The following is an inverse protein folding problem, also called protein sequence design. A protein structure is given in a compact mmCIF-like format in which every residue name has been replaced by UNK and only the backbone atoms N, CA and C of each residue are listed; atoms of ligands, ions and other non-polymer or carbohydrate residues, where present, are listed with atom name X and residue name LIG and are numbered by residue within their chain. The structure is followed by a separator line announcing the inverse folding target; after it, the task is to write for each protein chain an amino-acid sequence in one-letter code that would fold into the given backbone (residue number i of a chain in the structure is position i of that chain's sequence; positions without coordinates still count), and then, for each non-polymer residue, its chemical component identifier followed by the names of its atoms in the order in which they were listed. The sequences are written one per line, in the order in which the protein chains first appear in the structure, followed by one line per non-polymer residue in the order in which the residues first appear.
data_IF_849956070907
#
_entry.id   IF_849956070907
#
_cell.length_a   1.000
_cell.length_b   1.000
_cell.length_c   1.000
_cell.angle_alpha   90.00
_cell.angle_beta   90.00
_cell.angle_gamma   90.00
#
_symmetry.space_group_name_H-M   'P 1'
#
loop_
_entity.id
_entity.type
_entity.pdbx_description
1 polymer ?
#
# COMPACT_ATOMS: atom_id res chain seq x y z
N UNK A 1 -12.68 8.76 -3.12
CA UNK A 1 -11.98 8.52 -4.53
C UNK A 1 -10.80 8.06 -3.81
N UNK A 2 -10.39 6.32 -4.44
CA UNK A 2 -9.43 5.76 -2.91
C UNK A 2 -8.25 5.36 -4.05
N UNK A 3 -6.70 5.87 -3.34
CA UNK A 3 -6.08 6.04 -3.74
C UNK A 3 -5.48 4.67 -3.32
N UNK A 4 -4.22 4.23 -4.59
CA UNK A 4 -3.01 3.01 -4.06
C UNK A 4 -1.61 3.87 -4.35
N UNK A 5 -0.75 4.02 -2.91
CA UNK A 5 0.43 4.66 -3.32
C UNK A 5 1.76 3.46 -2.28
N UNK A 6 2.42 3.43 -3.35
CA UNK A 6 3.50 2.56 -2.80
C UNK A 6 4.76 3.30 -2.66
N UNK A 7 5.17 3.45 -1.81
CA UNK A 7 7.13 4.04 -1.22
C UNK A 7 8.17 3.29 -1.57
N UNK A 8 9.00 3.03 -2.23
CA UNK A 8 10.45 2.59 -2.49
C UNK A 8 11.39 3.04 -1.23
N UNK A 9 12.21 1.85 -1.16
CA UNK A 9 13.19 2.72 -0.47
C UNK A 9 14.03 3.43 -1.49
N UNK A 10 14.69 5.01 -1.13
CA UNK A 10 15.54 5.88 -2.08
C UNK A 10 14.66 6.33 -2.42
N UNK A 11 13.13 7.04 -1.97
CA UNK A 11 12.12 8.02 -1.90
C UNK A 11 11.70 7.77 -3.44
N UNK A 12 11.42 7.09 -4.50
CA UNK A 12 10.53 6.74 -5.40
C UNK A 12 9.03 6.47 -4.76
N UNK A 13 8.19 7.38 -5.72
CA UNK A 13 6.59 6.85 -4.90
C UNK A 13 5.81 6.85 -6.30
N UNK A 14 5.42 5.75 -6.30
CA UNK A 14 3.95 5.33 -7.10
C UNK A 14 2.37 5.87 -6.74
N UNK A 15 1.57 6.07 -7.39
CA UNK A 15 0.42 6.37 -6.90
C UNK A 15 -0.61 6.51 -7.96
N UNK A 16 -1.62 5.81 -7.66
CA UNK A 16 -2.91 5.39 -8.77
C UNK A 16 -3.76 5.82 -7.79
N UNK A 17 -5.25 6.36 -9.10
CA UNK A 17 -6.24 6.84 -8.41
C UNK A 17 -7.12 5.50 -8.92
N UNK A 18 -7.71 4.28 -8.14
CA UNK A 18 -8.68 3.31 -8.08
C UNK A 18 -9.55 3.35 -8.68
N UNK A 19 -10.25 3.46 -9.34
CA UNK A 19 -12.17 3.86 -9.84
C UNK A 19 -12.75 2.49 -8.41
N UNK A 20 -11.90 1.08 -8.72
CA UNK A 20 -13.11 0.20 -7.42
C UNK A 20 -11.78 -0.65 -7.31
N UNK A 21 -11.69 -0.62 -5.89
CA UNK A 21 -10.83 -1.13 -5.26
C UNK A 21 -10.91 -2.60 -4.84
N UNK A 22 -9.99 -2.97 -5.62
CA UNK A 22 -10.68 -4.94 -5.44
C UNK A 22 -9.08 -5.56 -5.14
N UNK A 23 -8.92 -6.50 -4.25
CA UNK A 23 -8.00 -7.32 -3.74
C UNK A 23 -6.92 -7.72 -4.86
N UNK A 24 -7.54 -7.91 -5.89
CA UNK A 24 -7.14 -8.81 -7.34
C UNK A 24 -6.48 -7.13 -7.65
N UNK A 25 -7.03 -6.53 -8.33
CA UNK A 25 -5.94 -5.10 -8.90
C UNK A 25 -4.89 -4.83 -7.81
N UNK A 26 -5.28 -4.35 -6.53
CA UNK A 26 -3.91 -4.49 -5.68
C UNK A 26 -2.86 -5.10 -5.89
N UNK A 27 -3.31 -6.65 -5.83
CA UNK A 27 -2.49 -7.60 -5.69
C UNK A 27 -1.21 -7.95 -7.59
N UNK A 28 -2.39 -7.40 -8.33
CA UNK A 28 -1.74 -7.17 -9.42
C UNK A 28 -0.89 -5.64 -9.97
N UNK A 29 -1.15 -4.67 -9.16
CA UNK A 29 -0.19 -3.44 -9.22
C UNK A 29 1.15 -3.91 -8.08
N UNK A 30 0.29 -4.51 -7.24
CA UNK A 30 1.66 -4.72 -5.93
C UNK A 30 2.88 -5.83 -6.97
N UNK A 31 2.79 -6.94 -7.33
CA UNK A 31 3.35 -7.72 -7.91
C UNK A 31 3.96 -7.12 -9.12
N UNK A 32 3.75 -5.99 -10.29
CA UNK A 32 4.02 -5.52 -11.15
C UNK A 32 5.08 -4.18 -10.21
N UNK A 33 5.03 -4.03 -9.86
CA UNK A 33 5.37 -2.74 -9.20
C UNK A 33 6.87 -2.75 -7.68
N UNK A 34 6.39 -3.91 -7.14
CA UNK A 34 7.11 -4.51 -5.93
C UNK A 34 8.14 -6.05 -6.44
N UNK A 35 9.34 -5.41 -6.21
CA UNK A 35 10.10 -6.71 -6.11
C UNK A 35 10.12 -7.65 -5.40
N UNK A 36 9.69 -8.99 -5.55
CA UNK A 36 9.34 -9.88 -4.72
C UNK A 36 10.87 -10.10 -3.44
N UNK A 37 10.40 -10.32 -2.10
CA UNK A 37 11.25 -10.08 -1.28
C UNK A 37 11.62 -8.81 -0.27
N UNK A 38 10.94 -7.92 -1.29
CA UNK A 38 10.75 -6.77 -0.08
C UNK A 38 10.06 -6.78 0.83
N UNK A 39 9.84 -5.99 2.02
CA UNK A 39 9.31 -5.67 3.11
C UNK A 39 8.20 -4.58 2.60
N UNK A 40 6.70 -5.08 2.75
CA UNK A 40 5.65 -4.48 2.24
C UNK A 40 4.96 -4.08 3.52
N UNK A 41 4.38 -2.95 3.15
CA UNK A 41 3.79 -2.47 4.92
C UNK A 41 2.60 -1.89 4.02
N UNK A 42 1.10 -2.50 4.79
CA UNK A 42 -0.22 -2.06 4.35
C UNK A 42 -0.57 -1.87 5.89
N UNK A 43 -1.79 -0.49 5.09
CA UNK A 43 -2.55 -0.53 6.71
C UNK A 43 -3.89 -1.42 6.73
N UNK A 44 -4.93 -1.31 7.77
CA UNK A 44 -5.79 -2.57 7.44
C UNK A 44 -7.54 -2.58 6.74
N UNK A 45 -7.28 -1.81 5.83
CA UNK A 45 -8.42 -1.68 4.82
C UNK A 45 -8.70 -3.24 4.54
N UNK A 46 -10.19 -3.44 5.13
CA UNK A 46 -11.09 -4.52 4.90
C UNK A 46 -10.74 -5.46 4.33
N UNK A 47 -9.13 -6.37 4.53
CA UNK A 47 -8.69 -7.04 4.30
C UNK A 47 -8.07 -7.40 2.83
N UNK A 48 -7.73 -5.87 2.00
CA UNK A 48 -8.05 -6.36 0.45
C UNK A 48 -6.07 -6.51 0.72
N UNK A 49 -5.57 -6.76 1.43
CA UNK A 49 -4.09 -6.75 1.45
C UNK A 49 -3.21 -7.89 1.80
N UNK A 50 -4.86 -9.12 2.31
CA UNK A 50 -4.61 -10.74 2.82
C UNK A 50 -3.81 -11.42 1.68
N UNK A 51 -3.94 -10.56 0.70
CA UNK A 51 -3.04 -11.85 -0.76
C UNK A 51 -2.06 -11.72 -0.96
N UNK A 52 -1.49 -10.26 -0.18
CA UNK A 52 -0.25 -10.29 -0.20
C UNK A 52 1.02 -11.36 0.69
N UNK A 53 0.48 -11.70 1.77
CA UNK A 53 1.03 -12.67 2.50
C UNK A 53 1.32 -13.80 1.55
N UNK A 54 0.75 -13.90 0.62
CA UNK A 54 0.82 -15.26 -0.18
C UNK A 54 1.75 -15.32 -0.99
N UNK A 55 2.48 -14.06 -1.42
CA UNK A 55 3.61 -13.25 -3.07
C UNK A 55 4.63 -13.10 -2.51
N UNK A 56 4.62 -14.24 -1.58
CA UNK A 56 6.55 -13.66 -0.52
C UNK A 56 7.21 -12.63 -0.74
N UNK A 57 5.99 -11.76 -0.41
CA UNK A 57 6.64 -10.13 0.33
C UNK A 57 6.36 -10.79 2.37
N UNK A 58 7.32 -9.87 2.67
CA UNK A 58 7.42 -9.54 4.03
C UNK A 58 6.27 -8.49 4.32
N UNK A 59 5.25 -9.05 4.83
CA UNK A 59 3.90 -8.50 5.01
C UNK A 59 4.18 -7.88 5.99
N UNK A 60 3.91 -6.75 6.58
CA UNK A 60 3.92 -6.62 7.92
C UNK A 60 2.85 -5.39 8.41
N UNK A 61 1.57 -5.53 8.43
CA UNK A 61 0.11 -5.03 8.69
C UNK A 61 0.64 -3.76 10.13
N UNK A 62 0.29 -2.26 9.48
CA UNK A 62 0.60 -1.55 10.64
C UNK A 62 -0.65 -1.01 11.14
N UNK A 63 -0.64 -1.56 12.36
CA UNK A 63 -2.06 -1.12 13.26
C UNK A 63 -2.30 0.61 13.57
N UNK A 64 -3.30 1.00 12.43
CA UNK A 64 -3.60 2.76 12.94
C UNK A 64 -4.58 2.68 13.72
N UNK A 65 -4.01 2.95 15.25
CA UNK A 65 -5.04 3.33 16.01
C UNK A 65 -4.48 4.95 16.57
N UNK A 66 -3.39 5.40 15.38
CA UNK A 66 -3.12 7.12 15.46
C UNK A 66 -3.20 7.94 14.16
N UNK A 67 -4.16 8.87 14.09
CA UNK A 67 -4.21 9.89 13.09
C UNK A 67 -2.95 9.93 12.25
N UNK A 68 -3.76 9.66 10.68
CA UNK A 68 -2.86 10.06 9.61
C UNK A 68 -2.23 11.91 9.56
N UNK A 69 -1.00 12.14 9.47
CA UNK A 69 -0.59 12.82 9.29
C UNK A 69 -0.94 14.34 8.47
N UNK A 70 -1.63 15.14 9.62
CA UNK A 70 -1.85 16.46 9.24
C UNK A 70 -0.94 17.04 8.28
N UNK A 71 -0.65 17.51 6.61
CA UNK A 71 0.18 17.63 6.33
C UNK A 71 -0.01 19.46 6.33
N UNK A 72 1.28 20.05 6.60
CA UNK A 72 1.40 21.47 7.25
C UNK A 72 0.58 22.51 6.32
N UNK A 73 -0.19 22.88 6.73
CA UNK A 73 -1.05 24.11 6.40
C UNK A 73 -0.33 25.17 5.72
N UNK A 74 0.12 25.43 4.35
CA UNK A 74 1.32 26.62 4.35
C UNK A 74 -0.13 27.71 3.78
N UNK A 75 -0.34 28.90 5.22
CA UNK A 75 -1.13 29.92 4.68
C UNK A 75 -0.82 31.14 3.57
#
# INVERSE_FOLDING_TARGET
MPVFGTLERKGQVFVEALLHVKAETILELTIKKVRRGSSVYTDRYYGIYDTLMFCGYRHLRVDYTTHFAQGPGVY
#
